data_IF_587534087439
#
_entry.id   IF_587534087439
#
_cell.length_a   1.000
_cell.length_b   1.000
_cell.length_c   1.000
_cell.angle_alpha   90.00
_cell.angle_beta   90.00
_cell.angle_gamma   90.00
#
_symmetry.space_group_name_H-M   'P 1'
#
loop_
_entity.id
_entity.type
_entity.pdbx_description
1 polymer ?
#
# COMPACT_ATOMS: atom_id res chain seq x y z
N UNK A 1 -27.02 -1.74 -12.53
CA UNK A 1 -27.90 -3.34 -11.92
C UNK A 1 -26.62 -3.58 -11.03
N UNK A 2 -27.27 -4.09 -9.53
CA UNK A 2 -26.17 -4.66 -8.67
C UNK A 2 -27.10 -6.14 -8.37
N UNK A 3 -26.38 -7.05 -8.93
CA UNK A 3 -26.85 -8.64 -8.27
C UNK A 3 -26.48 -8.96 -6.94
N UNK A 4 -27.41 -9.85 -6.51
CA UNK A 4 -27.75 -9.99 -5.37
C UNK A 4 -26.04 -11.20 -5.13
N UNK A 5 -25.65 -11.32 -4.34
CA UNK A 5 -24.30 -11.94 -4.25
C UNK A 5 -24.40 -13.87 -3.65
N UNK A 6 -25.80 -13.63 -3.46
CA UNK A 6 -26.32 -15.60 -4.06
C UNK A 6 -26.91 -15.89 -5.21
N UNK A 7 -27.23 -14.86 -5.85
CA UNK A 7 -26.97 -15.30 -7.30
C UNK A 7 -25.52 -15.60 -8.37
N UNK A 8 -24.84 -14.49 -7.54
CA UNK A 8 -23.42 -14.50 -8.46
C UNK A 8 -22.92 -15.99 -7.74
N UNK A 9 -22.75 -16.28 -6.89
CA UNK A 9 -22.04 -17.21 -6.31
C UNK A 9 -22.66 -18.87 -6.90
N UNK A 10 -24.17 -18.86 -7.71
CA UNK A 10 -24.53 -19.66 -8.00
C UNK A 10 -24.15 -19.50 -9.40
N UNK A 11 -24.35 -19.00 -10.30
CA UNK A 11 -24.10 -18.88 -11.98
C UNK A 11 -22.48 -18.64 -11.79
N UNK A 12 -21.30 -18.10 -10.71
CA UNK A 12 -19.86 -17.65 -10.81
C UNK A 12 -18.88 -18.55 -9.96
N UNK A 13 -19.54 -19.75 -9.99
CA UNK A 13 -18.47 -20.74 -9.32
C UNK A 13 -17.35 -20.43 -9.31
N UNK A 14 -16.44 -20.65 -7.80
CA UNK A 14 -15.47 -20.30 -7.81
C UNK A 14 -14.13 -20.86 -8.84
N UNK A 15 -15.07 -22.43 -8.85
CA UNK A 15 -13.52 -23.25 -9.45
C UNK A 15 -14.00 -23.07 -10.83
N UNK A 16 -14.70 -22.48 -11.21
CA UNK A 16 -15.38 -22.07 -12.71
C UNK A 16 -14.43 -20.80 -12.86
N UNK A 17 -14.36 -19.75 -11.98
CA UNK A 17 -14.02 -18.64 -12.17
C UNK A 17 -12.48 -18.57 -12.28
N UNK A 18 -11.83 -19.44 -11.78
CA UNK A 18 -10.37 -19.27 -11.20
C UNK A 18 -9.34 -19.16 -12.28
N UNK A 19 -10.31 -19.89 -13.19
CA UNK A 19 -9.24 -19.89 -14.62
C UNK A 19 -9.68 -18.52 -15.60
N UNK A 20 -10.76 -17.63 -15.15
CA UNK A 20 -11.19 -16.67 -15.76
C UNK A 20 -9.90 -15.44 -15.77
N UNK A 21 -9.43 -15.06 -16.80
CA UNK A 21 -8.52 -14.01 -17.26
C UNK A 21 -9.41 -12.74 -15.86
N UNK A 22 -9.88 -12.48 -16.11
CA UNK A 22 -10.83 -11.02 -15.41
C UNK A 22 -10.63 -11.61 -14.18
N UNK A 23 -10.93 -12.74 -13.74
CA UNK A 23 -10.68 -12.82 -11.90
C UNK A 23 -9.54 -12.80 -12.15
N UNK A 24 -8.48 -13.65 -12.41
CA UNK A 24 -7.25 -13.69 -12.08
C UNK A 24 -6.58 -12.19 -11.98
N UNK A 25 -7.48 -11.13 -13.11
CA UNK A 25 -6.62 -9.49 -12.92
C UNK A 25 -7.38 -8.87 -11.50
N UNK A 26 -8.41 -9.04 -11.36
CA UNK A 26 -9.31 -8.50 -9.97
C UNK A 26 -8.35 -8.89 -8.47
N UNK A 27 -7.99 -10.11 -8.47
CA UNK A 27 -6.90 -10.84 -7.98
C UNK A 27 -5.89 -10.30 -7.65
N UNK A 28 -5.16 -9.78 -9.07
CA UNK A 28 -3.87 -9.43 -8.67
C UNK A 28 -4.30 -7.98 -8.73
N UNK A 29 -5.06 -7.51 -8.49
CA UNK A 29 -5.12 -5.95 -8.58
C UNK A 29 -5.30 -6.12 -7.01
N UNK A 30 -5.85 -6.35 -6.50
CA UNK A 30 -6.57 -6.47 -4.80
C UNK A 30 -5.16 -6.67 -4.10
N UNK A 31 -4.37 -8.06 -4.23
CA UNK A 31 -3.15 -7.94 -3.96
C UNK A 31 -2.48 -6.56 -4.37
N UNK A 32 -1.71 -5.89 -5.11
CA UNK A 32 -1.33 -5.00 -5.54
C UNK A 32 -1.36 -3.46 -4.51
N UNK A 33 -2.81 -3.88 -4.71
CA UNK A 33 -3.65 -2.66 -3.17
C UNK A 33 -3.29 -2.52 -1.82
N UNK A 34 -3.85 -4.11 -1.55
CA UNK A 34 -3.45 -4.69 -0.38
C UNK A 34 -2.01 -4.66 0.33
N UNK A 35 -1.03 -4.67 -0.88
CA UNK A 35 0.34 -4.50 -0.44
C UNK A 35 1.11 -2.96 -0.29
N UNK A 36 -0.09 -2.13 -1.34
CA UNK A 36 0.42 -1.01 -1.09
C UNK A 36 0.02 -0.19 0.32
N UNK A 37 -1.39 -0.37 0.39
CA UNK A 37 -2.18 0.22 1.63
C UNK A 37 -1.41 -0.27 2.91
N UNK A 38 -1.01 -1.69 3.04
CA UNK A 38 -0.40 -2.20 4.23
C UNK A 38 1.37 -1.68 4.31
N UNK A 39 1.97 -1.53 3.32
CA UNK A 39 3.24 -0.65 3.47
C UNK A 39 3.16 0.81 4.08
N UNK A 40 2.10 1.74 3.07
CA UNK A 40 2.04 2.91 3.55
C UNK A 40 1.79 3.04 4.95
N UNK A 41 0.86 1.57 5.72
CA UNK A 41 0.56 1.95 6.72
C UNK A 41 1.40 1.42 8.27
N UNK A 42 2.04 1.08 7.39
CA UNK A 42 3.78 0.07 8.34
C UNK A 42 4.51 1.12 8.49
N UNK A 43 5.08 2.23 6.88
CA UNK A 43 5.65 2.96 7.18
C UNK A 43 5.60 4.22 7.78
N UNK A 44 4.13 4.65 8.10
CA UNK A 44 3.71 5.83 8.30
C UNK A 44 3.58 5.33 10.42
N UNK A 45 3.13 4.30 10.67
CA UNK A 45 3.70 3.64 11.79
C UNK A 45 4.83 3.84 12.27
N UNK A 46 5.49 3.65 11.52
CA UNK A 46 7.44 3.73 12.30
C UNK A 46 7.66 5.19 11.90
N UNK A 47 7.23 5.97 11.53
CA UNK A 47 7.54 7.41 11.20
C UNK A 47 6.69 7.84 12.80
N UNK A 48 5.19 7.72 12.88
CA UNK A 48 4.97 8.19 14.25
C UNK A 48 5.58 7.77 15.32
N UNK A 49 6.36 6.44 15.37
CA UNK A 49 6.99 5.98 16.42
C UNK A 49 8.17 6.75 16.57
N UNK A 50 9.29 7.05 15.48
CA UNK A 50 10.20 7.48 15.42
C UNK A 50 10.65 9.01 15.44
N UNK A 51 9.41 9.97 14.99
CA UNK A 51 9.55 11.65 15.08
C UNK A 51 8.47 11.98 15.78
N UNK A 52 7.68 11.05 15.74
CA UNK A 52 5.90 11.75 16.45
C UNK A 52 5.17 11.97 15.12
N UNK A 53 3.88 13.30 15.40
CA UNK A 53 3.18 14.09 14.63
C UNK A 53 4.08 14.31 13.47
N UNK A 54 3.56 13.69 11.99
CA UNK A 54 4.48 14.20 10.88
C UNK A 54 3.40 15.60 10.50
N UNK A 55 3.85 16.24 9.33
CA UNK A 55 2.53 17.17 9.11
C UNK A 55 1.98 17.04 8.15
N UNK A 56 1.14 17.11 7.30
CA UNK A 56 -0.10 17.07 6.32
C UNK A 56 0.86 17.21 5.17
N UNK A 57 1.95 17.99 4.74
CA UNK A 57 2.37 17.96 3.35
C UNK A 57 3.62 16.46 3.31
N UNK A 58 4.25 16.01 4.47
CA UNK A 58 5.38 15.14 4.39
C UNK A 58 3.94 13.51 4.50
N UNK A 59 2.84 13.45 5.07
CA UNK A 59 2.30 12.66 4.88
C UNK A 59 1.88 12.41 3.70
N UNK A 60 1.39 13.07 2.88
CA UNK A 60 1.27 13.35 1.25
C UNK A 60 1.96 12.76 0.72
N UNK A 61 3.41 13.11 0.80
CA UNK A 61 4.62 12.66 0.30
C UNK A 61 4.59 11.29 0.09
N UNK A 62 4.76 10.92 1.46
CA UNK A 62 4.47 9.56 1.69
C UNK A 62 3.64 9.06 0.96
N UNK A 63 2.37 9.41 1.46
CA UNK A 63 1.54 8.74 0.37
C UNK A 63 1.40 8.45 -1.30
N UNK A 64 1.93 9.18 -1.73
CA UNK A 64 2.72 9.18 -3.31
C UNK A 64 3.34 8.01 -3.79
N UNK A 65 4.32 7.79 -2.62
CA UNK A 65 4.96 6.81 -2.88
C UNK A 65 4.82 5.25 -3.69
N UNK A 66 5.89 5.07 -4.13
CA UNK A 66 5.31 3.84 -4.80
C UNK A 66 5.52 2.49 -3.79
N UNK A 67 5.37 1.28 -3.91
CA UNK A 67 5.25 0.24 -3.08
C UNK A 67 7.02 0.08 -2.49
N UNK A 68 7.71 -0.01 -4.00
CA UNK A 68 9.14 -0.23 -3.57
C UNK A 68 10.00 0.81 -2.93
N UNK A 69 9.16 1.92 -3.29
CA UNK A 69 10.11 3.06 -2.71
C UNK A 69 9.64 3.35 -0.94
N UNK A 70 8.40 2.58 -0.49
CA UNK A 70 8.10 2.63 0.46
C UNK A 70 8.59 1.34 1.27
N UNK A 71 8.97 0.13 0.79
CA UNK A 71 9.85 -0.39 1.33
C UNK A 71 11.47 -0.31 1.64
N UNK A 72 11.91 0.70 0.28
CA UNK A 72 13.31 1.35 0.57
C UNK A 72 13.43 2.50 1.66
N UNK A 73 12.26 2.96 2.02
CA UNK A 73 12.28 4.15 3.04
C UNK A 73 12.19 3.61 4.62
N UNK A 74 11.25 2.12 4.33
CA UNK A 74 11.23 1.46 6.03
C UNK A 74 12.53 0.77 6.23
N UNK A 75 13.30 0.90 5.04
CA UNK A 75 14.93 0.17 5.73
C UNK A 75 15.82 1.55 5.55
N UNK A 76 15.65 2.24 5.27
CA UNK A 76 16.28 3.46 5.55
C UNK A 76 16.26 4.52 6.78
N UNK A 77 15.24 4.02 6.96
CA UNK A 77 14.44 4.66 8.05
C UNK A 77 14.85 4.31 9.68
N UNK A 78 16.28 2.96 9.75
CA UNK A 78 16.52 2.07 10.07
C UNK A 78 18.21 3.12 10.43
N UNK A 79 18.09 3.96 9.93
CA UNK A 79 19.71 4.35 9.92
C UNK A 79 19.08 5.99 10.44
N UNK A 80 17.98 6.50 9.99
CA UNK A 80 17.80 8.09 10.40
C UNK A 80 18.04 8.57 11.62
N UNK A 81 18.95 9.36 11.85
CA UNK A 81 18.92 9.96 13.04
C UNK A 81 18.18 11.23 13.98
N UNK A 82 17.37 11.64 12.40
CA UNK A 82 16.29 13.11 12.38
C UNK A 82 15.30 13.10 11.61
N UNK A 83 14.53 13.65 11.93
CA UNK A 83 13.26 14.36 10.83
C UNK A 83 13.65 14.98 9.30
N UNK A 84 15.19 15.52 9.71
CA UNK A 84 16.24 16.02 8.37
C UNK A 84 16.40 14.92 7.03
N UNK A 85 16.62 13.68 8.01
CA UNK A 85 17.13 12.98 6.98
C UNK A 85 16.24 12.34 6.45
N UNK A 86 14.92 12.21 6.64
CA UNK A 86 13.78 11.68 6.34
C UNK A 86 13.59 13.13 4.85
N UNK A 87 13.39 13.70 5.24
CA UNK A 87 13.27 15.14 4.49
C UNK A 87 14.13 15.08 3.00
N UNK A 88 15.38 14.57 3.44
CA UNK A 88 16.56 14.54 2.37
C UNK A 88 16.16 13.33 1.25
N UNK A 89 16.21 11.98 2.34
CA UNK A 89 15.74 10.67 1.35
C UNK A 89 14.46 11.08 0.64
N UNK A 90 13.37 12.14 0.90
CA UNK A 90 12.30 12.17 0.21
C UNK A 90 12.24 12.93 -1.55
N UNK A 91 13.21 13.79 -1.16
CA UNK A 91 14.18 14.91 -2.10
C UNK A 91 14.78 13.68 -3.47
N UNK A 92 15.55 13.03 -3.09
CA UNK A 92 16.21 12.52 -3.27
C UNK A 92 15.73 11.34 -3.87
N UNK A 93 14.59 10.71 -4.00
CA UNK A 93 13.54 9.47 -4.35
C UNK A 93 12.82 9.71 -4.40
#
# INVERSE_FOLDING_TARGET
MRFEESLIRQLLREEIMQESVTYQAIIRKGRQQGKQEEARSLVMRMLTRQFGNLDEQLQQRIGALSVTQLEELALALLDFHSAADLIVWLDEN
#
